data_IF_930758045697
#
_entry.id   IF_930758045697
#
_cell.length_a   1.000
_cell.length_b   1.000
_cell.length_c   1.000
_cell.angle_alpha   90.00
_cell.angle_beta   90.00
_cell.angle_gamma   90.00
#
_symmetry.space_group_name_H-M   'P 1'
#
loop_
_entity.id
_entity.type
_entity.pdbx_description
1 polymer ?
#
# COMPACT_ATOMS: atom_id res chain seq x y z
N UNK A 1 7.52 10.44 -11.10
CA UNK A 1 7.25 8.72 -10.87
C UNK A 1 5.50 9.16 -11.60
N UNK A 2 4.53 8.49 -12.20
CA UNK A 2 3.73 7.99 -12.27
C UNK A 2 3.30 7.08 -11.21
N UNK A 3 2.57 7.36 -10.02
CA UNK A 3 2.13 6.82 -8.90
C UNK A 3 1.53 5.60 -9.09
N UNK A 4 1.90 4.49 -9.72
CA UNK A 4 0.52 3.41 -10.07
C UNK A 4 0.17 2.64 -9.21
N UNK A 5 -1.52 2.43 -9.12
CA UNK A 5 -1.78 1.79 -7.96
C UNK A 5 -2.90 0.68 -7.98
N UNK A 6 -2.38 -0.22 -7.72
CA UNK A 6 -2.08 -1.69 -7.93
C UNK A 6 -3.43 -2.36 -7.05
N UNK A 7 -4.39 -2.52 -7.70
CA UNK A 7 -5.94 -2.88 -7.09
C UNK A 7 -6.31 -4.75 -6.94
N UNK A 8 -6.38 -4.89 -5.90
CA UNK A 8 -6.38 -6.91 -6.04
C UNK A 8 -7.04 -7.16 -4.48
N UNK A 9 -7.87 -8.32 -4.81
CA UNK A 9 -8.46 -9.20 -3.91
C UNK A 9 -7.44 -10.14 -3.10
N UNK A 10 -7.84 -11.11 -3.05
CA UNK A 10 -7.23 -11.83 -1.83
C UNK A 10 -6.35 -13.04 -2.69
N UNK A 11 -5.67 -13.73 -1.60
CA UNK A 11 -4.33 -14.35 -3.06
C UNK A 11 -5.09 -15.58 -3.47
N UNK A 12 -5.99 -16.18 -3.24
CA UNK A 12 -7.03 -17.43 -3.99
C UNK A 12 -8.09 -16.34 -5.01
N UNK A 13 -8.15 -15.66 -5.42
CA UNK A 13 -9.30 -15.01 -5.86
C UNK A 13 -10.15 -15.52 -6.28
N UNK A 14 -11.51 -14.75 -5.96
CA UNK A 14 -13.15 -15.57 -6.32
C UNK A 14 -13.39 -14.82 -7.43
N UNK A 15 -14.56 -15.06 -7.86
CA UNK A 15 -14.97 -14.40 -8.83
C UNK A 15 -15.29 -12.80 -8.35
N UNK A 16 -15.90 -12.73 -6.75
CA UNK A 16 -15.76 -11.17 -6.51
C UNK A 16 -14.58 -10.13 -6.58
N UNK A 17 -13.78 -10.97 -5.77
CA UNK A 17 -12.50 -10.15 -5.88
C UNK A 17 -11.90 -9.68 -7.11
N UNK A 18 -12.17 -10.54 -8.01
CA UNK A 18 -11.39 -10.51 -9.31
C UNK A 18 -12.47 -8.91 -10.40
N UNK A 19 -14.07 -9.31 -9.87
CA UNK A 19 -14.88 -8.25 -10.68
C UNK A 19 -14.67 -7.27 -9.88
N UNK A 20 -14.74 -7.41 -8.46
CA UNK A 20 -14.05 -6.12 -7.37
C UNK A 20 -13.12 -5.10 -8.06
N UNK A 21 -12.27 -6.26 -8.21
CA UNK A 21 -10.63 -5.47 -8.26
C UNK A 21 -10.77 -4.27 -9.90
N UNK A 22 -11.94 -5.11 -10.87
CA UNK A 22 -11.45 -4.28 -12.04
C UNK A 22 -12.54 -3.48 -12.14
N UNK A 23 -13.54 -3.87 -11.15
CA UNK A 23 -14.55 -2.41 -11.26
C UNK A 23 -14.28 -1.09 -10.19
N UNK A 24 -13.46 -1.46 -9.17
CA UNK A 24 -12.42 -0.10 -8.57
C UNK A 24 -11.56 0.22 -9.32
N UNK A 25 -10.70 -0.48 -10.26
CA UNK A 25 -9.42 -0.25 -11.30
C UNK A 25 -10.30 0.96 -12.09
N UNK A 26 -11.03 0.45 -12.63
CA UNK A 26 -12.04 1.64 -13.94
C UNK A 26 -12.53 2.50 -12.94
N UNK A 27 -13.24 2.49 -11.96
CA UNK A 27 -13.67 4.01 -11.04
C UNK A 27 -12.86 4.75 -10.73
N UNK A 28 -11.34 4.40 -10.15
CA UNK A 28 -10.49 4.77 -9.65
C UNK A 28 -9.26 5.48 -10.93
N UNK A 29 -9.81 5.45 -12.22
CA UNK A 29 -9.39 5.40 -13.40
C UNK A 29 -9.61 6.74 -14.50
N UNK A 30 -11.25 6.59 -13.88
CA UNK A 30 -12.27 7.48 -13.84
C UNK A 30 -12.25 8.72 -12.98
N UNK A 31 -11.66 8.75 -11.75
CA UNK A 31 -11.20 9.86 -11.20
C UNK A 31 -10.40 10.52 -11.10
N UNK A 32 -9.17 10.17 -12.41
CA UNK A 32 -7.92 10.48 -12.77
C UNK A 32 -6.91 9.68 -12.10
N UNK A 33 -7.19 8.57 -11.70
CA UNK A 33 -5.67 8.33 -10.70
C UNK A 33 -5.05 7.35 -11.99
N UNK A 34 -3.87 6.95 -11.89
CA UNK A 34 -3.64 5.95 -12.48
C UNK A 34 -3.81 4.15 -11.53
N UNK A 35 -4.60 3.48 -12.61
CA UNK A 35 -5.25 2.52 -11.46
C UNK A 35 -4.69 1.49 -12.33
N UNK A 36 -4.45 -0.06 -11.82
CA UNK A 36 -4.24 -1.38 -12.91
C UNK A 36 -5.14 -2.29 -12.09
N UNK A 37 -5.84 -3.01 -12.54
CA UNK A 37 -6.68 -4.44 -11.74
C UNK A 37 -5.47 -5.34 -12.18
N UNK A 38 -5.21 -6.24 -10.98
CA UNK A 38 -4.22 -7.25 -10.90
C UNK A 38 -4.96 -8.23 -10.28
N UNK A 39 -4.53 -9.69 -10.31
CA UNK A 39 -4.56 -10.70 -10.02
C UNK A 39 -3.62 -11.67 -9.08
N UNK A 40 -3.65 -12.17 -7.75
CA UNK A 40 -2.27 -12.76 -6.96
C UNK A 40 -2.26 -14.55 -7.13
N UNK A 41 -3.53 -14.69 -7.67
CA UNK A 41 -3.64 -16.15 -8.13
C UNK A 41 -3.91 -16.91 -9.57
N UNK A 42 -4.46 -18.19 -9.89
CA UNK A 42 -4.94 -18.35 -10.74
C UNK A 42 -6.39 -18.19 -10.46
N UNK A 43 -6.90 -17.80 -12.01
CA UNK A 43 -8.64 -17.56 -12.04
C UNK A 43 -9.24 -19.28 -11.90
N UNK A 44 -10.14 -19.53 -11.52
CA UNK A 44 -10.97 -20.40 -11.14
C UNK A 44 -12.10 -20.31 -12.60
N UNK A 45 -12.11 -21.48 -12.49
CA UNK A 45 -13.16 -21.95 -14.21
C UNK A 45 -14.78 -20.85 -13.77
N UNK A 46 -15.37 -20.30 -13.17
CA UNK A 46 -16.41 -19.80 -12.48
C UNK A 46 -16.10 -18.14 -12.84
N UNK A 47 -15.12 -17.77 -12.59
CA UNK A 47 -14.57 -16.58 -13.04
C UNK A 47 -13.93 -16.44 -14.79
N UNK A 48 -13.18 -17.03 -15.45
CA UNK A 48 -13.13 -17.50 -16.22
C UNK A 48 -14.50 -17.13 -17.65
N UNK A 49 -15.41 -18.24 -17.01
CA UNK A 49 -16.60 -17.92 -17.81
C UNK A 49 -17.34 -16.67 -17.86
N UNK A 50 -17.40 -16.07 -16.90
CA UNK A 50 -17.83 -14.51 -16.32
C UNK A 50 -16.92 -13.74 -17.47
N UNK A 51 -15.56 -13.47 -16.95
CA UNK A 51 -14.63 -12.86 -18.08
C UNK A 51 -15.16 -13.26 -19.45
N UNK A 52 -15.18 -13.64 -20.27
CA UNK A 52 -15.12 -14.48 -21.55
C UNK A 52 -16.64 -14.12 -22.18
N UNK A 53 -17.49 -14.50 -20.83
CA UNK A 53 -19.16 -14.01 -21.50
C UNK A 53 -18.73 -12.51 -21.66
N UNK A 54 -18.90 -11.56 -20.64
CA UNK A 54 -18.45 -10.38 -20.41
C UNK A 54 -17.25 -9.72 -21.54
N UNK A 55 -16.69 -10.52 -21.94
CA UNK A 55 -15.50 -10.19 -23.19
C UNK A 55 -14.76 -8.58 -22.29
N UNK A 56 -14.53 -9.44 -21.06
CA UNK A 56 -13.42 -8.55 -20.31
C UNK A 56 -11.68 -9.32 -20.37
N UNK A 57 -11.18 -7.87 -20.18
CA UNK A 57 -9.54 -8.47 -20.57
C UNK A 57 -9.27 -8.75 -18.91
N UNK A 58 -9.26 -10.33 -19.18
CA UNK A 58 -8.28 -11.27 -17.83
C UNK A 58 -7.34 -10.38 -16.98
N UNK A 59 -7.41 -9.99 -15.35
CA UNK A 59 -6.20 -9.17 -14.88
C UNK A 59 -4.91 -9.68 -15.15
N UNK A 60 -4.21 -8.99 -15.25
CA UNK A 60 -2.72 -9.22 -14.66
C UNK A 60 -2.31 -10.27 -13.94
N UNK A 61 -1.50 -11.41 -14.22
CA UNK A 61 -0.58 -12.30 -12.45
C UNK A 61 0.09 -11.35 -11.90
N UNK A 62 0.24 -10.56 -11.03
CA UNK A 62 1.20 -10.29 -9.82
C UNK A 62 1.39 -11.15 -8.90
N UNK A 63 2.96 -12.15 -8.92
CA UNK A 63 3.02 -13.18 -7.96
C UNK A 63 4.33 -12.45 -6.59
N UNK A 64 4.28 -10.82 -6.90
CA UNK A 64 5.51 -10.77 -5.93
C UNK A 64 5.02 -9.38 -5.62
N UNK A 65 4.09 -8.56 -4.75
CA UNK A 65 3.49 -7.76 -3.94
C UNK A 65 4.33 -7.63 -2.19
N UNK A 66 5.84 -7.25 -2.56
CA UNK A 66 6.49 -7.65 -0.98
C UNK A 66 6.60 -6.18 -0.96
N UNK A 67 6.32 -5.48 0.71
CA UNK A 67 6.15 -4.25 1.03
C UNK A 67 7.86 -3.73 0.42
N UNK A 68 8.41 -2.53 0.13
CA UNK A 68 9.50 -2.05 0.03
C UNK A 68 9.98 -0.89 1.14
N UNK A 69 11.05 -1.44 1.36
CA UNK A 69 11.41 0.09 2.49
C UNK A 69 10.94 1.76 2.09
N UNK A 70 10.62 2.06 0.16
CA UNK A 70 10.45 3.02 -0.49
C UNK A 70 8.72 3.22 -0.13
N UNK A 71 8.12 2.22 0.02
CA UNK A 71 6.26 2.02 0.40
C UNK A 71 5.82 2.38 2.25
N UNK A 72 7.37 2.63 3.06
CA UNK A 72 7.26 3.23 4.47
C UNK A 72 7.32 4.94 4.46
N UNK A 73 6.47 5.26 5.07
CA UNK A 73 6.36 6.59 5.64
C UNK A 73 7.93 6.76 6.49
N UNK A 74 8.75 6.79 6.60
CA UNK A 74 10.76 6.77 7.31
C UNK A 74 10.25 8.00 7.59
N UNK A 75 10.14 8.64 9.10
CA UNK A 75 10.14 9.80 10.33
C UNK A 75 11.54 10.72 9.63
N UNK A 76 11.77 11.57 9.60
CA UNK A 76 12.91 12.58 9.58
C UNK A 76 13.53 12.15 10.49
N UNK A 77 15.28 12.03 10.24
CA UNK A 77 15.93 11.37 11.46
C UNK A 77 16.67 13.16 11.87
N UNK A 78 16.81 12.62 13.20
CA UNK A 78 17.21 13.75 14.31
C UNK A 78 18.47 13.92 14.06
N UNK A 79 18.97 14.79 13.78
CA UNK A 79 20.85 14.68 13.41
C UNK A 79 21.14 15.26 14.81
N UNK A 80 22.14 15.31 15.39
CA UNK A 80 22.64 16.10 16.66
C UNK A 80 23.84 16.58 15.82
N UNK A 81 24.78 18.11 16.64
CA UNK A 81 25.96 18.40 16.36
C UNK A 81 26.98 17.83 16.90
N UNK A 82 27.56 17.28 16.61
CA UNK A 82 29.03 16.34 17.41
C UNK A 82 29.77 17.72 18.31
N UNK A 83 29.59 19.10 18.57
CA UNK A 83 29.67 19.64 19.39
C UNK A 83 28.96 20.03 20.54
N UNK A 84 28.09 19.42 20.73
CA UNK A 84 26.80 19.15 21.90
C UNK A 84 27.50 18.61 23.01
N UNK A 85 27.03 19.22 23.91
CA UNK A 85 27.29 18.16 25.36
C UNK A 85 26.49 17.29 25.58
N UNK A 86 27.00 16.25 26.04
CA UNK A 86 26.31 15.01 26.43
C UNK A 86 24.55 14.93 27.11
N UNK A 87 24.84 16.07 28.07
CA UNK A 87 23.49 16.70 28.68
C UNK A 87 22.77 17.12 27.70
N UNK A 88 22.86 18.33 27.21
CA UNK A 88 22.17 18.62 25.84
C UNK A 88 21.28 17.20 25.19
N UNK A 89 22.41 16.75 24.74
CA UNK A 89 21.70 15.71 23.65
C UNK A 89 20.94 14.69 24.35
N UNK A 90 21.16 14.23 25.75
CA UNK A 90 20.22 13.54 26.44
C UNK A 90 18.40 14.10 26.60
N UNK A 91 18.95 15.58 26.87
CA UNK A 91 17.40 16.56 26.95
C UNK A 91 16.73 16.56 25.77
N UNK A 92 17.50 16.28 24.19
CA UNK A 92 16.67 16.24 22.62
C UNK A 92 16.56 14.75 22.89
N UNK A 93 16.72 14.32 23.10
CA UNK A 93 16.35 12.50 23.42
C UNK A 93 15.01 12.35 24.09
N UNK A 94 15.42 13.00 25.06
CA UNK A 94 13.83 13.01 26.19
C UNK A 94 12.78 13.85 25.43
N UNK A 95 12.86 14.82 24.97
CA UNK A 95 11.95 15.44 24.64
C UNK A 95 11.37 14.61 23.45
N UNK A 96 12.11 13.82 22.34
CA UNK A 96 12.02 13.15 21.14
C UNK A 96 10.98 11.96 21.52
N UNK A 97 11.53 11.44 22.20
CA UNK A 97 10.46 10.41 23.09
C UNK A 97 9.18 10.56 23.92
N UNK A 98 8.91 11.73 24.39
CA UNK A 98 8.13 12.19 24.82
C UNK A 98 6.82 12.25 23.73
N UNK A 99 7.45 12.95 22.72
CA UNK A 99 6.57 13.12 21.38
C UNK A 99 6.53 12.46 19.98
N UNK A 100 6.71 11.07 20.85
CA UNK A 100 6.57 9.97 19.73
C UNK A 100 5.51 9.35 20.52
N UNK A 101 5.97 9.08 21.88
CA UNK A 101 4.50 8.04 23.01
C UNK A 101 3.33 8.86 22.95
N UNK A 102 3.23 10.27 22.43
CA UNK A 102 1.96 11.11 22.31
C UNK A 102 1.38 11.13 20.97
N UNK A 103 2.33 11.02 19.92
CA UNK A 103 1.74 9.96 19.02
C UNK A 103 1.34 9.16 18.38
N UNK A 104 1.85 7.77 18.99
CA UNK A 104 1.50 6.55 19.39
C UNK A 104 0.37 6.38 19.80
N UNK A 105 0.34 7.09 21.33
CA UNK A 105 -1.27 6.63 21.15
C UNK A 105 -2.33 7.62 20.88
N UNK A 106 -1.93 8.27 19.84
CA UNK A 106 -2.85 8.95 18.80
C UNK A 106 -3.02 8.42 17.52
N UNK A 107 -2.65 7.25 17.29
CA UNK A 107 -2.52 6.55 15.56
C UNK A 107 -3.08 5.48 16.42
N UNK A 108 -3.29 4.98 17.22
CA UNK A 108 -3.68 3.38 17.69
C UNK A 108 -5.60 3.48 18.16
N UNK A 109 -6.16 4.55 17.80
CA UNK A 109 -7.88 4.71 17.67
C UNK A 109 -8.29 4.72 16.55
#
# INVERSE_FOLDING_TARGET
MKNKIYITGHKNPDTDSICSAIALAELKNKMGQDAEAIRLGNLNRETEFVLDYFKVQKPRLKTSIKPQVRDIEIDAAYCVNPSLSMASAMDLIQKIILALCQLLMTKTT
#
